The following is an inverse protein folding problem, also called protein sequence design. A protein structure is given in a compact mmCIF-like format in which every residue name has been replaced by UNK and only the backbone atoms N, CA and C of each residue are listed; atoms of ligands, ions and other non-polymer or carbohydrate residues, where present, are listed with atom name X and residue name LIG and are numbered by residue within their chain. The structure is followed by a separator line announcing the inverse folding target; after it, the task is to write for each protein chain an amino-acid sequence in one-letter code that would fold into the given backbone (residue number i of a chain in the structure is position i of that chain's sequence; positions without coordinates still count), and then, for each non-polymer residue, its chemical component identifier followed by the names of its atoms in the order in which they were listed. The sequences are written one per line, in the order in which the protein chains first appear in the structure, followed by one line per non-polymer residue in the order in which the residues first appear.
data_IF_883958459628
#
_entry.id   IF_883958459628
#
_cell.length_a   1.000
_cell.length_b   1.000
_cell.length_c   1.000
_cell.angle_alpha   90.00
_cell.angle_beta   90.00
_cell.angle_gamma   90.00
#
_symmetry.space_group_name_H-M   'P 1'
#
loop_
_entity.id
_entity.type
_entity.pdbx_description
1 polymer ?
#
# COMPACT_ATOMS: atom_id res chain seq x y z
N UNK A 1 8.94 15.50 -0.36
CA UNK A 1 8.61 13.95 -1.18
C UNK A 1 8.20 14.20 -2.40
N UNK A 2 8.51 13.24 -3.54
CA UNK A 2 8.35 13.42 -4.94
C UNK A 2 6.83 12.62 -5.36
N UNK A 3 6.76 13.46 -6.40
CA UNK A 3 5.04 13.53 -6.75
C UNK A 3 4.76 12.33 -7.18
N UNK A 4 5.54 11.11 -7.16
CA UNK A 4 5.22 10.05 -7.65
C UNK A 4 4.40 9.11 -6.01
N UNK A 5 5.16 8.98 -5.05
CA UNK A 5 5.07 8.82 -3.86
C UNK A 5 3.88 9.69 -3.17
N UNK A 6 3.62 10.97 -3.30
CA UNK A 6 2.57 11.64 -2.83
C UNK A 6 1.51 11.31 -3.18
N UNK A 7 1.47 11.38 -4.60
CA UNK A 7 -0.23 10.78 -5.05
C UNK A 7 -0.87 8.84 -4.97
N UNK A 8 0.58 8.39 -4.90
CA UNK A 8 0.01 7.00 -3.92
C UNK A 8 -0.10 7.11 -2.81
N UNK A 9 0.73 7.59 -2.18
CA UNK A 9 0.34 7.54 -0.07
C UNK A 9 -1.23 8.39 -0.46
N UNK A 10 -1.28 9.96 -1.45
CA UNK A 10 -2.47 10.28 -1.03
C UNK A 10 -3.61 9.28 -1.58
N UNK A 11 -3.59 8.37 -2.83
CA UNK A 11 -4.69 7.58 -2.77
C UNK A 11 -4.69 6.15 -1.98
N UNK A 12 -3.79 5.77 -1.25
CA UNK A 12 -4.26 4.69 -0.56
C UNK A 12 -4.78 5.31 1.18
N UNK A 13 -4.35 6.73 1.52
CA UNK A 13 -5.10 7.13 2.32
C UNK A 13 -6.67 7.44 2.71
N UNK A 14 -7.08 7.37 0.97
CA UNK A 14 -8.56 7.11 0.86
C UNK A 14 -8.71 6.13 1.65
N UNK A 15 -8.20 5.20 1.68
CA UNK A 15 -8.43 3.48 2.51
C UNK A 15 -8.45 3.21 3.59
N UNK A 16 -6.94 3.50 3.92
CA UNK A 16 -6.59 3.67 5.26
C UNK A 16 -5.31 4.61 5.23
N UNK A 17 -4.80 4.86 6.83
CA UNK A 17 -4.29 6.23 6.98
C UNK A 17 -2.80 5.50 6.46
N UNK A 18 -2.11 6.36 5.97
CA UNK A 18 -0.08 5.67 5.19
C UNK A 18 0.42 6.73 5.63
N UNK A 19 1.62 5.63 5.85
CA UNK A 19 2.61 6.35 6.18
C UNK A 19 4.12 5.97 5.43
N UNK A 20 4.71 6.42 4.61
CA UNK A 20 6.07 6.64 4.03
C UNK A 20 7.16 6.06 5.13
N UNK A 21 7.67 5.33 5.06
CA UNK A 21 8.60 4.72 6.10
C UNK A 21 9.89 5.95 6.43
N UNK A 22 10.53 6.33 7.29
CA UNK A 22 10.01 5.80 8.34
C UNK A 22 8.90 5.98 9.15
N UNK A 23 8.25 5.26 9.70
CA UNK A 23 6.52 5.55 10.72
C UNK A 23 6.95 6.27 11.85
N UNK A 24 6.02 7.41 11.86
CA UNK A 24 6.14 8.02 13.46
C UNK A 24 5.93 7.49 14.43
N UNK A 25 7.12 7.67 15.38
CA UNK A 25 6.08 7.14 16.68
C UNK A 25 4.78 7.21 17.30
N UNK A 26 4.29 8.71 17.07
CA UNK A 26 2.95 9.10 17.09
C UNK A 26 1.82 8.01 16.45
N UNK A 27 2.23 7.38 15.70
CA UNK A 27 1.04 6.56 14.74
C UNK A 27 0.56 5.70 15.84
N UNK A 28 -0.76 5.48 15.17
CA UNK A 28 -1.67 4.90 15.86
C UNK A 28 -2.67 3.77 15.02
N UNK A 29 -2.63 2.20 15.67
CA UNK A 29 -3.27 1.40 14.39
C UNK A 29 -4.63 1.56 14.65
N UNK A 30 -5.10 1.48 13.69
CA UNK A 30 -4.24 0.48 12.32
C UNK A 30 -3.56 1.59 11.35
N UNK A 31 -2.76 1.08 9.80
CA UNK A 31 -2.16 2.08 9.22
C UNK A 31 -1.32 1.29 8.46
N UNK A 32 -0.96 1.81 7.42
CA UNK A 32 -0.02 1.27 5.95
C UNK A 32 0.91 1.81 6.38
N UNK A 33 2.13 1.24 6.10
CA UNK A 33 3.41 1.81 5.74
C UNK A 33 4.04 0.95 4.71
N UNK A 34 4.77 1.76 3.77
CA UNK A 34 5.74 1.73 2.91
C UNK A 34 6.83 2.43 2.52
N UNK A 35 7.50 1.83 1.97
CA UNK A 35 9.26 2.19 1.26
C UNK A 35 9.22 2.78 -0.12
N UNK A 36 8.71 3.54 -0.24
CA UNK A 36 8.66 4.11 -2.16
C UNK A 36 9.98 3.53 -2.55
N UNK A 37 9.26 3.12 -3.80
CA UNK A 37 10.24 2.30 -5.03
C UNK A 37 9.34 2.90 -6.24
N UNK A 38 10.98 3.84 -7.27
CA UNK A 38 10.38 4.85 -7.83
C UNK A 38 11.39 4.08 -9.76
N UNK A 39 10.52 3.33 -10.89
CA UNK A 39 11.20 2.63 -11.12
C UNK A 39 11.41 3.93 -12.44
N UNK A 40 11.63 3.78 -13.83
CA UNK A 40 11.63 4.53 -15.13
C UNK A 40 10.52 4.61 -15.29
N UNK A 41 10.36 5.32 -16.87
CA UNK A 41 9.06 5.75 -17.47
C UNK A 41 8.57 4.42 -17.52
N UNK A 42 6.72 4.47 -17.19
CA UNK A 42 6.29 3.27 -17.66
C UNK A 42 6.52 1.64 -17.69
N UNK A 43 8.14 1.74 -16.69
CA UNK A 43 8.37 0.58 -16.37
C UNK A 43 7.70 -0.26 -15.22
N UNK A 44 7.13 -0.97 -14.91
CA UNK A 44 6.33 -1.83 -13.97
C UNK A 44 7.26 -1.99 -12.16
N UNK A 45 6.85 -1.63 -11.40
CA UNK A 45 7.65 -2.17 -10.37
C UNK A 45 6.25 -2.62 -9.54
N UNK A 46 7.53 -3.61 -8.78
CA UNK A 46 6.49 -4.23 -7.47
C UNK A 46 6.15 -3.76 -6.23
N UNK A 47 5.44 -2.59 -5.90
CA UNK A 47 5.53 -1.76 -4.47
C UNK A 47 4.72 -2.50 -3.75
N UNK A 48 5.24 -2.58 -2.85
CA UNK A 48 5.30 -3.89 -1.24
C UNK A 48 4.86 -3.11 -0.24
N UNK A 49 3.63 -3.12 0.77
CA UNK A 49 3.35 -2.17 1.85
C UNK A 49 2.67 -3.11 2.53
N UNK A 50 2.48 -2.98 3.63
CA UNK A 50 2.38 -3.68 5.39
C UNK A 50 1.15 -2.73 5.95
N UNK A 51 0.14 -3.59 6.11
CA UNK A 51 -1.05 -3.19 6.50
C UNK A 51 -0.77 -3.96 7.91
N UNK A 52 -0.62 -2.58 8.91
CA UNK A 52 -0.51 -3.19 10.73
C UNK A 52 -1.71 -2.86 11.10
N UNK A 53 -2.65 -4.01 12.27
CA UNK A 53 -3.58 -3.97 12.81
C UNK A 53 -3.11 -4.17 14.59
N UNK A 54 -4.46 -4.32 14.69
CA UNK A 54 -4.28 -4.68 16.35
C UNK A 54 -4.83 -5.97 16.55
N UNK A 55 -4.30 -7.53 16.48
CA UNK A 55 -5.69 -8.05 17.18
C UNK A 55 -5.07 -9.21 17.53
N UNK A 56 -5.39 -9.73 18.75
CA UNK A 56 -4.95 -10.87 19.63
C UNK A 56 -4.54 -12.54 18.61
N UNK A 57 -6.03 -12.62 17.96
CA UNK A 57 -6.10 -13.78 17.24
C UNK A 57 -7.05 -13.97 15.82
N UNK A 58 -6.92 -12.88 15.52
CA UNK A 58 -7.11 -12.75 14.13
C UNK A 58 -6.21 -11.86 13.21
N UNK A 59 -6.11 -12.38 12.10
CA UNK A 59 -5.99 -11.35 10.88
C UNK A 59 -7.02 -10.17 10.04
N UNK A 60 -8.06 -10.88 10.22
CA UNK A 60 -9.71 -10.56 9.69
C UNK A 60 -9.67 -9.38 9.45
N UNK A 61 -9.17 -8.35 10.11
CA UNK A 61 -9.16 -6.80 10.01
C UNK A 61 -7.91 -6.30 9.10
N UNK A 62 -6.87 -6.98 8.94
CA UNK A 62 -5.72 -6.46 7.98
C UNK A 62 -6.39 -6.97 6.80
N UNK A 63 -7.00 -8.42 6.70
CA UNK A 63 -7.48 -8.71 5.50
C UNK A 63 -8.98 -7.87 4.50
N UNK A 64 -9.35 -7.50 5.61
CA UNK A 64 -10.17 -6.52 5.36
C UNK A 64 -10.12 -5.53 4.81
N UNK A 65 -8.81 -4.36 5.20
CA UNK A 65 -8.35 -3.28 4.55
C UNK A 65 -7.53 -3.82 3.20
N UNK A 66 -6.98 -5.27 2.63
CA UNK A 66 -6.77 -5.81 2.11
C UNK A 66 -7.66 -5.81 0.58
N UNK A 67 -8.77 -6.04 1.05
CA UNK A 67 -10.35 -6.80 0.40
C UNK A 67 -10.37 -5.32 -0.33
N UNK A 68 -10.34 -4.42 0.65
CA UNK A 68 -10.80 -2.53 0.14
C UNK A 68 -9.70 -2.50 -0.83
N UNK A 69 -8.52 -2.36 -0.57
CA UNK A 69 -7.76 -2.18 -1.60
C UNK A 69 -7.96 -3.21 -3.13
N UNK A 70 -8.05 -4.35 -2.93
CA UNK A 70 -8.38 -4.94 -4.05
C UNK A 70 -9.99 -4.61 -4.61
N UNK A 71 -10.69 -3.96 -4.11
CA UNK A 71 -12.08 -3.57 -4.58
C UNK A 71 -11.90 -2.22 -5.32
N UNK A 72 -10.85 -1.36 -4.99
CA UNK A 72 -10.75 -0.20 -5.11
C UNK A 72 -10.08 -0.66 -6.80
N UNK A 73 -9.11 -1.37 -7.02
CA UNK A 73 -8.50 -1.56 -7.91
C UNK A 73 -9.14 -2.00 -9.18
N UNK A 74 -10.11 -3.33 -8.74
CA UNK A 74 -10.72 -3.79 -9.64
C UNK A 74 -9.79 -4.69 -10.45
N UNK A 75 -10.54 -5.40 -11.18
CA UNK A 75 -9.52 -6.11 -11.92
C UNK A 75 -8.79 -5.89 -13.19
N UNK A 76 -8.67 -4.85 -13.57
CA UNK A 76 -7.86 -4.07 -14.78
C UNK A 76 -7.17 -3.14 -13.75
N UNK A 77 -7.07 -3.15 -12.66
CA UNK A 77 -6.29 -1.77 -11.97
C UNK A 77 -6.87 -0.48 -12.27
N UNK A 78 -6.53 1.07 -11.61
CA UNK A 78 -7.06 2.06 -11.92
C UNK A 78 -5.85 3.10 -12.26
N UNK A 79 -6.02 4.13 -12.70
CA UNK A 79 -5.04 5.06 -12.98
C UNK A 79 -5.58 6.26 -11.88
N UNK A 80 -3.73 6.56 -11.25
CA UNK A 80 -3.88 7.26 -10.16
C UNK A 80 -3.89 8.66 -10.94
N UNK A 81 -4.40 10.05 -10.72
CA UNK A 81 -3.15 11.08 -11.49
C UNK A 81 -2.56 11.73 -9.95
N UNK A 82 -1.26 12.31 -10.59
CA UNK A 82 -0.29 13.04 -9.09
C UNK A 82 -0.34 14.30 -10.31
N UNK A 83 0.87 14.96 -9.39
CA UNK A 83 1.37 16.38 -10.17
C UNK A 83 2.71 15.82 -11.37
N UNK A 84 2.23 16.38 -12.65
CA UNK A 84 2.81 15.83 -13.38
C UNK A 84 3.57 14.53 -13.80
N UNK A 85 2.35 13.59 -13.27
CA UNK A 85 2.43 12.29 -13.09
C UNK A 85 0.87 11.30 -13.20
N UNK A 86 1.29 10.23 -13.59
CA UNK A 86 -0.14 9.36 -13.52
C UNK A 86 0.62 7.97 -13.24
N UNK A 87 -0.04 7.23 -12.61
CA UNK A 87 -0.32 5.72 -11.77
C UNK A 87 -1.24 4.63 -12.36
N UNK A 88 -0.28 4.02 -13.28
CA UNK A 88 -1.26 3.03 -12.98
C UNK A 88 -1.15 1.56 -12.46
N UNK A 89 -2.03 1.50 -11.33
CA UNK A 89 -2.10 0.34 -9.77
C UNK A 89 -2.54 -0.45 -10.34
N UNK A 90 -2.11 -1.97 -10.27
CA UNK A 90 -2.66 -3.09 -10.33
C UNK A 90 -2.31 -4.27 -9.07
N UNK A 91 -3.07 -4.77 -9.24
CA UNK A 91 -2.89 -6.48 -7.89
C UNK A 91 -1.15 -6.67 -8.36
N UNK A 92 -0.12 -7.02 -7.25
CA UNK A 92 0.87 -7.84 -7.31
C UNK A 92 0.81 -9.52 -7.00
N UNK A 93 1.32 -9.93 -7.66
CA UNK A 93 1.41 -11.62 -7.64
C UNK A 93 2.69 -12.16 -6.54
N UNK A 94 2.60 -12.71 -5.29
CA UNK A 94 1.00 -12.71 -4.78
C UNK A 94 0.79 -11.62 -3.83
N UNK A 95 -0.88 -11.19 -4.53
CA UNK A 95 -1.19 -10.18 -3.65
C UNK A 95 -1.31 -9.79 -2.20
N UNK A 96 -1.59 -11.06 -1.66
CA UNK A 96 -1.58 -10.36 -0.25
C UNK A 96 -0.88 -11.79 0.51
N UNK A 97 -0.12 -11.60 1.44
CA UNK A 97 0.70 -12.28 2.44
C UNK A 97 1.12 -11.82 3.65
N UNK A 98 0.99 -13.40 4.66
CA UNK A 98 0.87 -12.58 6.08
C UNK A 98 2.56 -12.85 6.32
N UNK A 99 2.59 -12.05 7.28
CA UNK A 99 3.84 -11.18 7.80
C UNK A 99 4.06 -12.13 9.56
N UNK A 100 4.68 -12.66 10.13
CA UNK A 100 5.19 -12.92 11.21
C UNK A 100 5.26 -11.72 11.83
N UNK A 101 5.18 -11.53 12.85
CA UNK A 101 5.11 -10.59 14.16
C UNK A 101 6.01 -11.17 15.52
N UNK A 102 6.41 -10.71 16.10
CA UNK A 102 6.83 -11.30 17.48
C UNK A 102 6.13 -10.64 18.76
N UNK A 103 5.41 -9.96 18.34
CA UNK A 103 4.37 -9.20 18.91
C UNK A 103 3.13 -9.54 18.74
N UNK A 104 2.54 -10.10 19.92
CA UNK A 104 1.36 -10.99 20.31
C UNK A 104 -0.13 -10.35 20.09
N UNK A 105 0.14 -8.62 19.71
CA UNK A 105 -1.48 -8.24 19.88
C UNK A 105 -1.14 -7.45 18.15
N UNK A 106 -0.02 -7.38 17.95
CA UNK A 106 -0.02 -6.68 16.48
C UNK A 106 -0.30 -7.50 15.14
N UNK A 107 -1.00 -7.33 14.39
CA UNK A 107 -1.02 -8.19 13.30
C UNK A 107 -0.55 -7.65 12.00
N UNK A 108 0.03 -8.24 11.14
CA UNK A 108 0.64 -7.62 9.74
C UNK A 108 0.82 -8.12 9.14
N UNK A 109 0.06 -7.54 7.57
CA UNK A 109 -0.24 -8.52 6.19
C UNK A 109 0.80 -7.46 5.12
N UNK A 110 1.26 -7.80 4.38
CA UNK A 110 2.00 -7.81 3.32
C UNK A 110 0.34 -7.79 1.89
N UNK A 111 1.29 -6.51 1.14
CA UNK A 111 0.29 -6.46 0.20
C UNK A 111 1.18 -5.72 -1.09
N UNK A 112 1.19 -6.52 -2.10
CA UNK A 112 1.77 -5.93 -3.63
C UNK A 112 1.07 -5.79 -4.65
N UNK A 113 1.49 -4.36 -4.68
CA UNK A 113 0.67 -3.78 -6.13
C UNK A 113 1.95 -3.87 -7.16
N UNK A 114 1.33 -3.82 -8.36
CA UNK A 114 2.28 -3.62 -9.76
C UNK A 114 2.02 -2.15 -10.21
N UNK A 115 2.70 -1.02 -10.09
CA UNK A 115 2.22 0.10 -10.39
C UNK A 115 3.66 0.52 -11.72
N UNK A 116 3.07 0.94 -12.54
CA UNK A 116 3.52 1.67 -13.59
C UNK A 116 3.28 3.18 -13.77
N UNK A 117 5.08 3.43 -13.48
CA UNK A 117 4.78 5.58 -13.58
C UNK A 117 4.60 6.30 -14.87
N UNK A 118 4.18 6.86 -15.07
CA UNK A 118 4.14 8.28 -16.47
C UNK A 118 4.43 9.28 -15.83
N UNK A 119 5.39 9.68 -16.61
CA UNK A 119 5.54 11.30 -16.32
C UNK A 119 5.80 12.06 -17.49
N UNK A 120 5.01 12.91 -17.30
CA UNK A 120 4.44 14.13 -18.09
C UNK A 120 5.90 15.06 -18.81
#
# INVERSE_FOLDING_TARGET
MINQATALIAWLNTILTTYQEPVPDTAVLPYISLGFEQPRNAEPVIQQLTIWTRSENSYAQAYGYATAIETALGEVGIIVDGVDCKLWIKKGSPFVQNRNDDERTIRAVLVNLEISYYYN
#
